data_IF_116068784377
#
_entry.id   IF_116068784377
#
_cell.length_a   1.000
_cell.length_b   1.000
_cell.length_c   1.000
_cell.angle_alpha   90.00
_cell.angle_beta   90.00
_cell.angle_gamma   90.00
#
_symmetry.space_group_name_H-M   'P 1'
#
loop_
_entity.id
_entity.type
_entity.pdbx_description
1 polymer ?
#
# COMPACT_ATOMS: atom_id res chain seq x y z
N UNK A 1 10.64 6.72 -11.65
CA UNK A 1 10.15 5.90 -10.93
C UNK A 1 11.32 4.83 -10.39
N UNK A 2 11.62 4.90 -8.71
CA UNK A 2 12.48 4.05 -7.91
C UNK A 2 11.85 3.66 -7.20
N UNK A 3 11.80 1.57 -7.36
CA UNK A 3 11.41 1.05 -6.35
C UNK A 3 12.07 0.09 -5.78
N UNK A 4 12.24 0.46 -4.23
CA UNK A 4 13.14 -0.33 -3.08
C UNK A 4 12.58 -0.81 -2.47
N UNK A 5 13.01 -2.72 -1.90
CA UNK A 5 12.43 -2.84 -0.78
C UNK A 5 13.58 -3.15 0.32
N UNK A 6 13.02 -3.07 1.44
CA UNK A 6 13.93 -3.25 2.76
C UNK A 6 13.26 -3.98 3.98
N UNK A 7 14.37 -5.05 3.92
CA UNK A 7 14.43 -6.38 5.19
C UNK A 7 13.67 -5.40 6.48
N UNK A 8 12.71 -6.00 7.50
CA UNK A 8 12.22 -5.52 8.80
C UNK A 8 13.80 -5.87 9.63
N UNK A 9 13.47 -4.63 10.76
CA UNK A 9 14.79 -5.28 11.84
C UNK A 9 14.67 -6.52 12.46
N UNK A 10 15.14 -7.29 13.08
CA UNK A 10 15.29 -8.62 13.87
C UNK A 10 13.46 -8.41 14.70
N UNK A 11 13.56 -7.32 15.25
CA UNK A 11 11.88 -6.95 16.48
C UNK A 11 10.82 -7.11 15.64
N UNK A 12 10.70 -6.76 14.24
CA UNK A 12 9.73 -6.55 13.49
C UNK A 12 9.52 -7.54 12.34
N UNK A 13 10.59 -8.84 12.75
CA UNK A 13 10.62 -9.98 11.38
C UNK A 13 9.09 -10.81 11.71
N UNK A 14 8.52 -11.06 13.23
CA UNK A 14 7.64 -11.75 13.26
C UNK A 14 6.26 -11.44 12.50
N UNK A 15 6.31 -10.01 12.20
CA UNK A 15 4.79 -9.33 12.01
C UNK A 15 5.22 -8.73 10.91
N UNK A 16 6.49 -8.40 10.17
CA UNK A 16 6.50 -7.70 9.04
C UNK A 16 7.13 -8.39 7.78
N UNK A 17 6.68 -8.87 6.42
CA UNK A 17 7.45 -8.92 5.62
C UNK A 17 8.45 -8.66 4.84
N UNK A 18 8.14 -7.00 4.74
CA UNK A 18 8.76 -6.20 3.87
C UNK A 18 8.26 -4.88 3.96
N UNK A 19 9.55 -3.55 4.06
CA UNK A 19 8.72 -2.81 3.59
C UNK A 19 9.25 -2.09 2.63
N UNK A 20 8.35 -0.94 1.59
CA UNK A 20 8.86 -0.68 0.29
C UNK A 20 9.02 0.63 0.12
N UNK A 21 9.98 1.55 -0.14
CA UNK A 21 9.74 2.58 -1.09
C UNK A 21 9.15 3.14 -2.69
N UNK A 22 8.36 3.44 -2.76
CA UNK A 22 8.54 3.69 -4.19
C UNK A 22 8.08 5.40 -4.61
N UNK A 23 9.67 5.79 -5.09
CA UNK A 23 9.38 7.55 -5.36
C UNK A 23 9.55 7.38 -6.89
N UNK A 24 8.99 8.79 -7.29
CA UNK A 24 9.79 9.44 -8.10
C UNK A 24 10.16 10.78 -8.00
N UNK A 25 11.62 10.94 -8.22
CA UNK A 25 12.10 12.53 -8.40
C UNK A 25 11.66 13.47 -9.12
N UNK A 26 11.01 13.19 -10.22
CA UNK A 26 10.34 14.00 -11.65
C UNK A 26 8.58 14.20 -11.09
N UNK A 27 8.10 15.09 -11.40
CA UNK A 27 7.22 15.63 -11.48
C UNK A 27 6.18 15.02 -12.79
N UNK A 28 5.20 13.91 -11.93
CA UNK A 28 4.36 13.23 -12.58
C UNK A 28 3.52 14.31 -13.94
N UNK A 29 3.52 14.33 -15.03
CA UNK A 29 3.19 15.31 -15.85
C UNK A 29 1.52 14.59 -16.86
N UNK A 30 1.74 13.06 -16.72
CA UNK A 30 0.86 11.89 -17.67
C UNK A 30 0.46 11.02 -16.54
N UNK A 31 -0.68 10.51 -16.14
CA UNK A 31 -0.96 9.74 -15.26
C UNK A 31 -0.36 8.48 -15.22
N UNK A 32 0.45 7.51 -13.84
CA UNK A 32 1.11 6.37 -14.37
C UNK A 32 0.02 4.90 -14.13
N UNK A 33 -0.26 4.08 -14.50
CA UNK A 33 -1.26 2.92 -13.86
C UNK A 33 -0.14 1.82 -13.21
N UNK A 34 0.15 1.41 -12.34
CA UNK A 34 0.34 0.17 -11.76
C UNK A 34 -0.55 -0.88 -11.15
N UNK A 35 -0.07 -2.23 -11.68
CA UNK A 35 -1.19 -3.30 -11.60
C UNK A 35 -0.66 -4.38 -10.79
N UNK A 36 -1.49 -4.54 -9.60
CA UNK A 36 -0.89 -5.53 -8.59
C UNK A 36 -2.19 -6.79 -9.17
N UNK A 37 -0.96 -7.93 -9.30
CA UNK A 37 -2.18 -9.59 -9.91
C UNK A 37 -2.35 -9.87 -8.84
N UNK A 38 -2.94 -9.49 -7.80
CA UNK A 38 -3.67 -10.68 -6.67
C UNK A 38 -2.39 -10.90 -5.23
N UNK A 39 -1.68 -10.18 -4.94
CA UNK A 39 -0.78 -10.82 -3.61
C UNK A 39 -1.56 -10.65 -2.57
N UNK A 40 -1.49 -11.71 -1.74
CA UNK A 40 -2.72 -12.12 -0.92
C UNK A 40 -1.89 -11.08 0.58
N UNK A 41 -1.88 -9.89 0.70
CA UNK A 41 -1.36 -9.51 2.03
C UNK A 41 -2.50 -8.24 2.54
N UNK A 42 -1.81 -7.81 3.80
CA UNK A 42 -2.03 -6.65 4.50
C UNK A 42 -1.09 -6.18 4.76
N UNK A 43 -1.29 -4.48 4.15
CA UNK A 43 -0.42 -3.46 4.18
C UNK A 43 -1.03 -2.22 5.21
N UNK A 44 0.12 -1.75 5.69
CA UNK A 44 0.49 0.04 6.12
C UNK A 44 1.04 0.71 4.80
N UNK A 45 0.02 1.93 4.23
CA UNK A 45 0.64 2.80 3.41
C UNK A 45 0.91 3.92 3.74
N UNK A 46 1.85 4.91 3.41
CA UNK A 46 2.19 6.13 3.90
C UNK A 46 2.61 6.81 2.57
N UNK A 47 1.69 7.44 2.21
CA UNK A 47 2.03 8.22 1.25
C UNK A 47 1.98 9.86 1.64
N UNK A 48 3.57 10.53 1.06
CA UNK A 48 3.64 11.96 1.36
C UNK A 48 4.04 12.57 0.05
N UNK A 49 3.50 12.01 -1.50
CA UNK A 49 3.38 12.72 -2.40
C UNK A 49 2.04 13.06 -2.52
N UNK A 50 1.59 13.66 -3.98
CA UNK A 50 -0.16 13.27 -4.14
C UNK A 50 -1.01 12.07 -3.90
N UNK A 51 -1.62 12.50 -3.80
CA UNK A 51 -2.50 11.21 -3.20
C UNK A 51 -3.00 10.95 -4.78
N UNK A 52 -3.21 9.61 -4.82
CA UNK A 52 -3.71 8.40 -5.79
C UNK A 52 -5.18 7.74 -6.04
N UNK A 53 -5.24 7.62 -7.21
CA UNK A 53 -6.49 6.84 -7.61
C UNK A 53 -6.26 4.76 -7.15
N UNK A 54 -7.22 4.53 -6.76
CA UNK A 54 -7.49 3.13 -6.77
C UNK A 54 -8.79 2.24 -7.37
N UNK A 55 -8.11 1.60 -8.63
CA UNK A 55 -9.21 0.90 -9.41
C UNK A 55 -9.31 -0.88 -8.79
N UNK A 56 -10.32 -1.66 -8.48
CA UNK A 56 -10.98 -3.03 -8.16
C UNK A 56 -12.13 -2.92 -8.53
N UNK A 57 -12.40 -4.39 -8.28
CA UNK A 57 -13.74 -5.05 -8.43
C UNK A 57 -15.07 -4.39 -7.53
N UNK A 58 -14.70 -3.68 -6.80
CA UNK A 58 -15.02 -3.11 -5.57
C UNK A 58 -15.15 -1.15 -5.51
N UNK A 59 -14.20 -0.95 -6.61
CA UNK A 59 -13.87 0.73 -6.72
C UNK A 59 -13.21 1.13 -8.07
N UNK A 60 -13.99 1.97 -8.25
CA UNK A 60 -13.84 2.85 -9.63
C UNK A 60 -13.19 4.08 -9.43
N UNK A 61 -11.73 4.09 -9.18
CA UNK A 61 -11.25 5.67 -9.50
C UNK A 61 -11.49 6.45 -8.15
N UNK A 62 -11.68 5.42 -6.91
CA UNK A 62 -11.50 5.61 -5.44
C UNK A 62 -10.01 6.32 -4.74
N UNK A 63 -10.35 7.82 -4.40
CA UNK A 63 -8.94 8.68 -4.09
C UNK A 63 -8.59 8.38 -2.67
N UNK A 64 -7.36 7.67 -2.28
CA UNK A 64 -6.83 7.14 -1.22
C UNK A 64 -6.20 7.92 -0.07
N UNK A 65 -6.74 8.11 1.02
CA UNK A 65 -6.53 9.14 2.23
C UNK A 65 -4.58 9.04 1.91
N UNK A 66 -4.10 10.07 2.37
CA UNK A 66 -2.15 10.11 2.24
C UNK A 66 -1.68 8.96 3.63
N UNK A 67 -2.58 8.33 4.48
CA UNK A 67 -2.00 7.41 5.11
C UNK A 67 -3.61 6.27 5.28
N UNK A 68 -3.24 4.52 4.93
CA UNK A 68 -4.37 4.06 5.64
C UNK A 68 -3.77 3.02 5.45
N UNK A 69 -4.64 1.75 6.10
CA UNK A 69 -4.38 0.54 6.33
C UNK A 69 -5.41 -0.60 5.40
N UNK A 70 -4.63 -0.87 4.65
CA UNK A 70 -5.25 -1.83 3.59
C UNK A 70 -5.45 -3.44 4.20
N UNK A 71 -6.15 -3.57 4.34
CA UNK A 71 -6.92 -5.30 4.79
C UNK A 71 -6.25 -6.40 4.05
N UNK A 72 -6.93 -7.79 4.10
CA UNK A 72 -6.23 -8.68 3.36
C UNK A 72 -6.41 -8.83 2.18
N UNK A 73 -5.84 -8.08 0.78
CA UNK A 73 -6.59 -7.63 -0.53
C UNK A 73 -5.90 -9.43 -1.62
N UNK A 74 -7.05 -10.42 -1.36
CA UNK A 74 -6.92 -11.49 -2.37
C UNK A 74 -7.02 -11.21 -3.71
N UNK A 75 -7.64 -10.47 -4.23
CA UNK A 75 -7.82 -9.77 -5.87
C UNK A 75 -7.03 -8.44 -5.90
N UNK A 76 -6.89 -8.37 -6.98
CA UNK A 76 -6.20 -7.63 -8.48
C UNK A 76 -6.57 -6.26 -8.36
N UNK A 77 -5.77 -5.70 -7.95
CA UNK A 77 -6.11 -4.33 -8.24
C UNK A 77 -4.75 -3.60 -9.19
N UNK A 78 -5.56 -1.96 -9.50
CA UNK A 78 -4.85 -1.14 -10.07
C UNK A 78 -4.28 0.36 -9.48
N UNK A 79 -3.57 1.31 -9.58
CA UNK A 79 -3.46 2.48 -8.85
C UNK A 79 -2.80 3.18 -10.26
N UNK A 80 -3.39 3.97 -9.95
CA UNK A 80 -3.51 5.58 -10.94
C UNK A 80 -2.47 6.82 -10.23
N UNK A 81 -1.26 6.42 -10.45
CA UNK A 81 -0.30 7.79 -9.66
C UNK A 81 -0.02 9.16 -10.74
N UNK A 82 -0.15 10.30 -9.91
CA UNK A 82 -0.16 11.50 -10.66
C UNK A 82 0.71 12.68 -9.78
N UNK A 83 1.01 14.02 -10.58
CA UNK A 83 2.20 14.45 -9.78
C UNK A 83 3.14 13.93 -9.14
N UNK A 84 3.55 14.04 -7.83
CA UNK A 84 4.43 13.75 -6.94
C UNK A 84 4.37 12.25 -6.72
N UNK A 85 5.16 11.38 -6.95
CA UNK A 85 5.18 10.23 -6.47
C UNK A 85 6.28 9.69 -5.21
N UNK A 86 5.58 9.05 -3.87
CA UNK A 86 6.63 9.20 -2.49
C UNK A 86 5.94 9.07 -1.67
N UNK A 87 5.75 7.22 -1.98
CA UNK A 87 5.19 6.54 -0.76
C UNK A 87 6.13 5.46 0.09
N UNK A 88 5.85 5.05 1.27
CA UNK A 88 6.52 3.70 1.87
C UNK A 88 5.36 3.14 2.27
N UNK A 89 5.41 1.90 2.11
CA UNK A 89 4.06 0.55 2.81
C UNK A 89 5.37 -0.24 3.29
N UNK A 90 4.58 -0.96 4.57
CA UNK A 90 4.91 -1.85 5.15
C UNK A 90 3.86 -3.03 5.03
N UNK A 91 4.36 -4.25 4.22
CA UNK A 91 3.67 -5.42 4.44
C UNK A 91 3.68 -6.38 5.41
N UNK A 92 2.52 -6.71 5.90
CA UNK A 92 2.48 -7.80 7.23
C UNK A 92 2.26 -8.98 6.77
N UNK A 93 3.04 -10.08 7.94
CA UNK A 93 2.89 -11.66 7.13
C UNK A 93 1.47 -11.69 8.08
N UNK A 94 0.86 -12.54 7.25
CA UNK A 94 -0.62 -12.85 7.92
C UNK A 94 -1.40 -11.99 8.69
N UNK A 95 -1.59 -12.06 9.55
CA UNK A 95 -2.21 -11.10 10.85
C UNK A 95 -1.39 -10.70 12.01
N UNK A 96 -0.20 -10.32 11.11
CA UNK A 96 0.90 -9.52 12.18
C UNK A 96 0.29 -7.62 12.15
N UNK A 97 -0.56 -7.47 11.25
CA UNK A 97 -1.42 -6.26 12.11
C UNK A 97 -1.85 -6.02 13.04
N UNK A 98 -2.62 -7.64 13.80
CA UNK A 98 -2.70 -7.44 14.69
C UNK A 98 -2.14 -7.37 15.99
N UNK A 99 -0.97 -7.44 15.52
CA UNK A 99 0.01 -7.09 17.05
C UNK A 99 0.52 -5.95 17.35
N UNK A 100 0.19 -4.63 16.36
CA UNK A 100 0.11 -3.64 16.68
C UNK A 100 -0.97 -2.63 16.81
N UNK A 101 -2.53 -3.34 16.14
CA UNK A 101 -3.74 -2.59 16.01
C UNK A 101 -4.84 -3.68 17.09
N UNK A 102 -4.82 -4.02 17.94
CA UNK A 102 -5.84 -4.96 18.80
C UNK A 102 -7.62 -4.31 18.54
N UNK A 103 -7.75 -3.89 17.36
CA UNK A 103 -9.24 -3.27 17.20
C UNK A 103 -9.74 -2.84 16.12
N UNK A 104 -8.92 -3.54 14.84
CA UNK A 104 -9.49 -3.05 13.38
C UNK A 104 -10.67 -3.89 13.36
N UNK A 105 -11.57 -3.69 13.08
CA UNK A 105 -12.95 -4.45 12.87
C UNK A 105 -12.94 -5.21 11.54
N UNK A 106 -12.23 -6.49 11.12
CA UNK A 106 -12.65 -7.40 9.61
C UNK A 106 -13.64 -6.27 8.81
N UNK A 107 -14.89 -5.83 9.63
CA UNK A 107 -16.09 -5.27 9.09
C UNK A 107 -15.80 -3.51 8.12
N UNK A 108 -14.37 -3.16 8.37
CA UNK A 108 -14.43 -1.95 7.85
C UNK A 108 -12.92 -2.08 6.55
N UNK A 109 -12.78 -3.33 6.12
CA UNK A 109 -12.17 -3.63 5.70
C UNK A 109 -12.62 -4.14 4.21
N UNK A 110 -14.17 -3.87 4.14
CA UNK A 110 -14.66 -4.37 2.61
C UNK A 110 -15.53 -3.34 1.93
#
# INVERSE_FOLDING_TARGET
MHYKTHTPTPALKPFVERMYILSDDSYLTNPIELSNPANPCSAMVLNYGDRYRLFSDSAEGMLLPSSFMAGFSSRAYRIELTGRVSMLGIIFRGVGLRAFFSSVALSELT
#
